data_IF_263745093563
#
_entry.id   IF_263745093563
#
_cell.length_a   1.000
_cell.length_b   1.000
_cell.length_c   1.000
_cell.angle_alpha   90.00
_cell.angle_beta   90.00
_cell.angle_gamma   90.00
#
_symmetry.space_group_name_H-M   'P 1'
#
loop_
_entity.id
_entity.type
_entity.pdbx_description
1 polymer ?
#
# COMPACT_ATOMS: atom_id res chain seq x y z
N UNK A 1 -1.88 7.26 -7.42
CA UNK A 1 -1.03 6.86 -6.38
C UNK A 1 0.32 7.62 -5.92
N UNK A 2 0.50 7.43 -5.05
CA UNK A 2 1.83 7.91 -4.25
C UNK A 2 2.74 7.54 -4.83
N UNK A 3 3.30 6.23 -4.71
CA UNK A 3 4.19 5.47 -4.74
C UNK A 3 4.48 5.21 -6.59
N UNK A 4 5.58 5.69 -7.07
CA UNK A 4 5.50 5.52 -8.37
C UNK A 4 5.26 4.26 -9.31
N UNK A 5 5.94 3.35 -8.70
CA UNK A 5 5.67 1.58 -8.58
C UNK A 5 4.26 1.05 -8.52
N UNK A 6 3.37 2.06 -8.13
CA UNK A 6 1.82 1.59 -7.85
C UNK A 6 1.74 0.79 -6.66
N UNK A 7 3.13 0.42 -5.77
CA UNK A 7 2.79 -0.56 -4.51
C UNK A 7 1.69 -0.05 -3.60
N UNK A 8 1.43 -1.13 -2.83
CA UNK A 8 0.81 -0.59 -1.79
C UNK A 8 0.69 -1.98 -0.46
N UNK A 9 1.37 -2.87 -0.64
CA UNK A 9 2.03 -3.99 0.12
C UNK A 9 3.24 -3.69 1.12
N UNK A 10 3.66 -2.45 1.09
CA UNK A 10 4.56 -2.65 1.94
C UNK A 10 6.05 -2.21 1.02
N UNK A 11 6.99 -1.76 2.19
CA UNK A 11 8.17 -1.58 1.16
C UNK A 11 9.13 -2.66 0.05
N UNK A 12 9.23 -2.07 -1.09
CA UNK A 12 9.81 -2.78 -2.49
C UNK A 12 11.31 -2.98 -1.99
N UNK A 13 11.64 -2.43 -1.13
CA UNK A 13 13.68 -2.74 -1.40
C UNK A 13 14.34 -1.64 -2.10
N UNK A 14 13.45 -0.97 -2.84
CA UNK A 14 14.32 0.07 -3.54
C UNK A 14 14.40 1.46 -3.61
N UNK A 15 14.69 1.37 -2.10
CA UNK A 15 14.81 3.08 -1.20
C UNK A 15 16.20 3.01 -1.52
N UNK A 16 16.66 4.16 -1.78
CA UNK A 16 18.12 4.85 -1.97
C UNK A 16 18.77 5.14 -0.53
N UNK A 17 19.84 4.80 -0.55
CA UNK A 17 20.87 5.16 0.70
C UNK A 17 19.98 7.21 1.20
N UNK A 18 19.80 7.91 0.17
CA UNK A 18 19.15 9.44 0.73
C UNK A 18 17.70 9.00 0.90
N UNK A 19 16.66 8.17 1.12
CA UNK A 19 15.41 8.10 1.48
C UNK A 19 14.51 8.15 0.33
N UNK A 20 15.26 8.01 -1.13
CA UNK A 20 14.62 8.49 -2.28
C UNK A 20 14.32 7.10 -3.04
N UNK A 21 13.10 6.87 -4.21
CA UNK A 21 12.79 5.85 -4.79
C UNK A 21 13.76 5.76 -6.02
N UNK A 22 14.27 4.28 -5.92
CA UNK A 22 15.38 3.95 -7.49
C UNK A 22 14.54 4.29 -8.53
N UNK A 23 13.29 4.02 -8.95
CA UNK A 23 12.80 4.90 -10.32
C UNK A 23 12.04 6.43 -10.50
N UNK A 24 12.57 6.90 -9.13
CA UNK A 24 12.16 8.39 -9.59
C UNK A 24 12.95 8.99 -8.33
N UNK A 25 14.52 9.10 -8.82
CA UNK A 25 15.56 9.59 -7.51
C UNK A 25 15.08 10.79 -7.50
N UNK A 26 14.28 11.88 -8.05
CA UNK A 26 13.86 13.22 -6.80
C UNK A 26 12.84 13.06 -5.88
N UNK A 27 12.00 11.82 -6.05
CA UNK A 27 10.92 11.83 -4.81
C UNK A 27 11.27 10.84 -3.93
N UNK A 28 11.27 11.63 -2.72
CA UNK A 28 11.44 10.79 -1.85
C UNK A 28 9.98 9.75 -1.31
N UNK A 29 10.90 8.18 -0.95
CA UNK A 29 9.79 7.18 -0.47
C UNK A 29 8.89 7.24 0.28
N UNK A 30 7.64 7.10 0.00
CA UNK A 30 6.82 7.34 0.45
C UNK A 30 6.18 6.33 1.73
N UNK A 31 7.02 5.13 1.69
CA UNK A 31 7.16 4.26 2.93
C UNK A 31 8.01 4.59 4.52
N UNK A 32 9.05 5.54 3.58
CA UNK A 32 9.87 6.05 4.39
C UNK A 32 9.00 7.30 5.41
N UNK A 33 8.30 8.14 4.51
CA UNK A 33 7.72 9.24 4.90
C UNK A 33 6.51 9.00 6.17
N UNK A 34 5.86 7.63 5.35
CA UNK A 34 4.89 6.91 6.41
C UNK A 34 5.39 6.59 7.81
N UNK A 35 6.75 6.13 7.77
CA UNK A 35 7.44 5.63 8.92
C UNK A 35 7.63 6.88 10.25
N UNK A 36 8.22 7.69 9.08
CA UNK A 36 8.63 9.40 9.71
C UNK A 36 7.27 9.93 10.85
N UNK A 37 6.26 9.95 10.10
CA UNK A 37 5.05 10.07 10.35
C UNK A 37 4.71 8.95 12.02
N UNK A 38 4.84 7.76 11.72
CA UNK A 38 4.61 7.21 13.13
C UNK A 38 5.69 7.59 14.14
N UNK A 39 6.43 7.90 13.66
CA UNK A 39 7.92 8.84 15.18
C UNK A 39 7.02 10.16 15.50
N UNK A 40 6.98 10.79 13.97
CA UNK A 40 6.76 12.29 14.93
C UNK A 40 5.81 13.07 15.20
N UNK A 41 4.51 12.61 14.13
CA UNK A 41 2.88 12.52 14.81
C UNK A 41 2.71 12.01 15.70
N UNK A 42 1.50 12.83 16.27
CA UNK A 42 1.08 12.50 17.57
C UNK A 42 -0.28 11.78 17.44
N UNK A 43 0.13 11.05 16.43
CA UNK A 43 -1.07 9.79 16.07
C UNK A 43 -1.50 9.02 17.32
N UNK A 44 -3.08 8.19 17.72
CA UNK A 44 -3.11 6.98 18.30
C UNK A 44 -2.02 6.09 18.07
N UNK A 45 -1.95 5.08 19.33
CA UNK A 45 -1.19 4.06 19.15
C UNK A 45 -1.44 2.87 18.24
N UNK A 46 -2.56 2.74 18.23
CA UNK A 46 -3.40 2.09 16.94
C UNK A 46 -3.20 2.56 15.73
N UNK A 47 -3.15 3.70 15.30
CA UNK A 47 -2.82 4.12 14.43
C UNK A 47 -0.96 4.15 13.72
N UNK A 48 -0.24 3.82 14.46
CA UNK A 48 1.17 3.47 14.66
C UNK A 48 1.07 2.27 14.19
N UNK A 49 0.69 1.42 15.38
CA UNK A 49 0.43 -0.23 14.85
C UNK A 49 0.29 -0.60 13.08
N UNK A 50 -0.92 0.19 12.67
CA UNK A 50 -1.17 0.22 11.90
C UNK A 50 -0.27 -0.26 10.14
N UNK A 51 0.48 1.07 10.76
CA UNK A 51 2.07 1.20 9.83
C UNK A 51 2.36 -0.75 9.28
N UNK A 52 2.46 -1.19 10.13
CA UNK A 52 3.11 -2.58 10.03
C UNK A 52 1.64 -4.08 9.38
N UNK A 53 0.51 -3.45 9.29
CA UNK A 53 -0.24 -3.92 8.82
C UNK A 53 -0.59 -3.68 6.73
N UNK A 54 0.24 -4.93 7.07
CA UNK A 54 0.32 -4.86 5.29
C UNK A 54 -0.92 -5.20 4.38
N UNK A 55 -1.30 -4.64 3.43
CA UNK A 55 -2.48 -4.56 2.37
C UNK A 55 -2.04 -5.72 1.68
N UNK A 56 -3.06 -6.35 0.79
CA UNK A 56 -3.11 -7.49 -0.38
C UNK A 56 -2.32 -6.38 -1.54
N UNK A 57 -1.64 -7.58 -2.63
CA UNK A 57 -1.05 -6.55 -3.81
C UNK A 57 -2.48 -5.71 -4.18
N UNK A 58 -2.25 -4.81 -5.26
CA UNK A 58 -2.99 -4.41 -6.47
C UNK A 58 -3.36 -5.28 -7.09
N UNK A 59 -4.44 -5.78 -7.78
CA UNK A 59 -5.19 -6.43 -9.28
C UNK A 59 -4.69 -5.16 -10.21
N UNK A 60 -3.61 -5.37 -10.85
CA UNK A 60 -3.50 -4.40 -11.83
C UNK A 60 -4.59 -5.35 -13.31
N UNK A 61 -4.80 -6.29 -13.32
CA UNK A 61 -5.80 -6.25 -14.09
C UNK A 61 -7.03 -6.06 -14.51
N UNK A 62 -7.03 -5.05 -13.32
CA UNK A 62 -8.58 -4.40 -12.91
C UNK A 62 -8.25 -3.16 -13.77
N UNK A 63 -7.23 -2.49 -13.92
CA UNK A 63 -6.98 -1.25 -14.52
C UNK A 63 -7.46 -0.63 -15.87
N UNK A 64 -8.36 0.08 -15.53
CA UNK A 64 -9.07 0.58 -16.92
C UNK A 64 -10.73 -0.36 -17.11
N UNK A 65 -10.79 -1.02 -16.18
CA UNK A 65 -12.05 -1.69 -15.89
C UNK A 65 -13.05 -0.72 -15.11
N UNK A 66 -14.66 -0.90 -15.28
CA UNK A 66 -15.46 -0.22 -14.27
C UNK A 66 -15.40 -0.73 -12.63
N UNK A 67 -15.11 0.12 -12.03
CA UNK A 67 -15.14 -0.30 -10.35
C UNK A 67 -16.55 -0.60 -10.12
N UNK A 68 -17.29 -0.09 -10.49
CA UNK A 68 -18.64 -0.55 -10.10
C UNK A 68 -18.99 -2.21 -10.42
N UNK A 69 -18.64 -2.36 -11.58
CA UNK A 69 -18.96 -3.77 -11.90
C UNK A 69 -17.70 -4.85 -11.58
N UNK A 70 -16.87 -4.72 -11.02
CA UNK A 70 -15.39 -5.36 -10.00
C UNK A 70 -16.49 -5.74 -8.61
N UNK A 71 -16.07 -4.00 -8.24
CA UNK A 71 -17.34 -4.21 -6.74
C UNK A 71 -18.42 -5.18 -6.48
N UNK A 72 -19.42 -5.45 -7.47
CA UNK A 72 -21.14 -6.00 -7.60
C UNK A 72 -20.03 -7.56 -7.77
N UNK A 73 -19.01 -7.78 -8.69
CA UNK A 73 -18.53 -9.11 -9.19
C UNK A 73 -17.40 -9.48 -8.12
N UNK A 74 -17.25 -8.79 -6.98
CA UNK A 74 -16.23 -8.91 -6.31
C UNK A 74 -14.99 -8.98 -6.68
N UNK A 75 -14.50 -8.90 -8.32
CA UNK A 75 -13.11 -9.12 -8.50
C UNK A 75 -12.18 -8.27 -7.80
N UNK A 76 -12.25 -7.32 -7.15
CA UNK A 76 -11.65 -6.36 -6.22
C UNK A 76 -11.00 -6.93 -4.88
N UNK A 77 -12.01 -8.01 -4.79
CA UNK A 77 -11.64 -8.42 -3.28
C UNK A 77 -11.24 -9.98 -3.49
N UNK A 78 -10.66 -10.18 -4.33
CA UNK A 78 -9.94 -11.22 -4.64
C UNK A 78 -8.76 -11.23 -4.10
N UNK A 79 -7.49 -11.85 -3.05
CA UNK A 79 -6.27 -11.57 -2.61
C UNK A 79 -5.28 -13.04 -3.31
N UNK A 80 -4.45 -12.58 -3.86
CA UNK A 80 -3.67 -13.98 -4.23
C UNK A 80 -3.53 -14.80 -3.04
N UNK A 81 -2.80 -16.74 -3.43
CA UNK A 81 -2.45 -16.95 -2.29
C UNK A 81 -1.08 -17.16 -1.26
N UNK A 82 -1.59 -17.24 -0.48
CA UNK A 82 -0.98 -16.76 1.08
C UNK A 82 -1.35 -15.19 1.83
N UNK A 83 -2.24 -14.56 0.84
CA UNK A 83 -2.60 -13.68 2.09
C UNK A 83 -4.31 -14.36 2.45
N UNK A 84 -4.53 -13.89 3.68
CA UNK A 84 -5.91 -14.34 4.62
C UNK A 84 -6.30 -13.12 3.89
N UNK A 85 -7.50 -13.05 3.65
CA UNK A 85 -8.90 -12.32 3.45
C UNK A 85 -9.53 -12.36 5.10
N UNK A 86 -8.61 -11.21 5.61
CA UNK A 86 -9.80 -11.31 6.91
C UNK A 86 -10.99 -10.33 6.39
N UNK A 87 -11.82 -11.21 6.52
CA UNK A 87 -13.63 -11.04 6.30
C UNK A 87 -13.68 -9.83 6.97
N UNK A 88 -13.51 -8.94 6.87
CA UNK A 88 -13.36 -7.07 7.21
C UNK A 88 -14.92 -6.78 7.19
N UNK A 89 -15.62 -7.47 7.64
CA UNK A 89 -16.89 -6.30 8.12
C UNK A 89 -16.72 -4.70 7.90
N UNK A 90 -17.34 -4.38 6.91
CA UNK A 90 -16.87 -2.96 6.21
C UNK A 90 -18.36 -2.28 7.37
#
# INVERSE_FOLDING_TARGET
MTCPKTLRNGPCGGVRENGNCEVKPEMQCVWLKAYDRTIFLPLPKVWKDHYNDLRPPVDMQLQGTSSWINLITKRDQQTPAGWSVQDGNH
#
